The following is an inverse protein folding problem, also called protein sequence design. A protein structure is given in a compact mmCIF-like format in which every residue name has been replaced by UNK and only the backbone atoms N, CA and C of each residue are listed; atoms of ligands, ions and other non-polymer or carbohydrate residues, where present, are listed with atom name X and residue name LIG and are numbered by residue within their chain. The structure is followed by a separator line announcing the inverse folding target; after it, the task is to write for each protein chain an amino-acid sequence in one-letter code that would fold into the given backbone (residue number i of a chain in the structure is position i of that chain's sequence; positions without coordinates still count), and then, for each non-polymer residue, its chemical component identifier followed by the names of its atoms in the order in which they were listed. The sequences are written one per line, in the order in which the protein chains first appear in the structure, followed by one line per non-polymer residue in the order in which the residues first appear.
data_IF_907762266978
#
_entry.id   IF_907762266978
#
_cell.length_a   1.000
_cell.length_b   1.000
_cell.length_c   1.000
_cell.angle_alpha   90.00
_cell.angle_beta   90.00
_cell.angle_gamma   90.00
#
_symmetry.space_group_name_H-M   'P 1'
#
loop_
_entity.id
_entity.type
_entity.pdbx_description
1 polymer ?
#
# COMPACT_ATOMS: atom_id res chain seq x y z
N UNK A 1 1.68 24.32 17.63
CA UNK A 1 0.54 23.76 16.98
C UNK A 1 0.90 24.00 15.41
N UNK A 2 1.75 25.14 14.74
CA UNK A 2 2.21 25.26 13.76
C UNK A 2 3.21 24.06 13.30
N UNK A 3 4.32 23.86 13.94
CA UNK A 3 5.68 23.08 14.33
C UNK A 3 5.43 21.46 13.87
N UNK A 4 4.33 21.11 14.57
CA UNK A 4 3.45 19.90 14.97
C UNK A 4 3.12 19.52 13.48
N UNK A 5 2.36 19.98 12.73
CA UNK A 5 1.58 20.19 11.93
C UNK A 5 2.67 19.73 10.56
N UNK A 6 3.37 20.91 10.47
CA UNK A 6 4.57 21.12 9.29
C UNK A 6 5.38 19.45 9.33
N UNK A 7 6.19 18.96 10.56
CA UNK A 7 6.37 17.95 10.91
C UNK A 7 5.85 16.78 10.45
N UNK A 8 4.60 16.65 10.97
CA UNK A 8 3.83 15.23 10.75
C UNK A 8 3.71 15.40 8.95
N UNK A 9 3.24 16.26 8.44
CA UNK A 9 3.09 16.63 7.22
C UNK A 9 4.51 16.02 6.01
N UNK A 10 5.54 16.56 6.65
CA UNK A 10 6.81 16.33 6.36
C UNK A 10 7.23 14.97 6.55
N UNK A 11 7.21 13.90 7.40
CA UNK A 11 7.21 12.88 8.10
C UNK A 11 6.26 11.65 7.25
N UNK A 12 4.86 12.33 6.71
CA UNK A 12 3.67 11.35 6.22
C UNK A 12 4.26 11.60 4.16
N UNK A 13 4.41 12.79 3.74
CA UNK A 13 5.22 13.18 2.58
C UNK A 13 6.19 12.36 2.36
N UNK A 14 7.33 12.50 3.24
CA UNK A 14 8.81 11.58 3.61
C UNK A 14 7.90 9.78 2.73
N UNK A 15 7.37 9.38 4.15
CA UNK A 15 6.86 8.35 4.11
C UNK A 15 6.58 7.82 2.89
N UNK A 16 5.37 7.99 2.27
CA UNK A 16 4.88 8.29 0.68
C UNK A 16 5.80 7.48 -0.18
N UNK A 17 7.04 8.87 0.11
CA UNK A 17 7.87 8.48 -0.84
C UNK A 17 9.14 7.25 -0.82
N UNK A 18 9.30 7.39 0.58
CA UNK A 18 10.19 5.90 0.81
C UNK A 18 9.66 4.72 0.65
N UNK A 19 7.91 4.49 0.34
CA UNK A 19 6.94 3.35 -0.04
C UNK A 19 6.84 3.05 -0.83
N UNK A 20 6.87 4.68 -2.32
CA UNK A 20 7.15 4.09 -3.57
C UNK A 20 8.59 3.73 -4.18
N UNK A 21 9.75 4.23 -3.44
CA UNK A 21 10.79 3.55 -3.72
C UNK A 21 11.09 2.26 -2.80
N UNK A 22 10.43 0.93 -2.17
CA UNK A 22 10.09 0.24 -1.42
C UNK A 22 11.11 0.43 -0.56
N UNK A 23 11.77 0.83 0.47
CA UNK A 23 12.17 1.29 1.35
C UNK A 23 11.73 1.35 2.55
N UNK A 24 12.08 -0.20 3.29
CA UNK A 24 11.76 -0.57 4.24
C UNK A 24 11.86 0.37 5.78
N UNK A 25 12.77 0.65 6.21
CA UNK A 25 12.71 1.24 7.55
C UNK A 25 12.78 2.89 7.71
N UNK A 26 13.01 3.56 6.42
CA UNK A 26 12.99 4.69 6.23
C UNK A 26 11.74 5.08 6.23
N UNK A 27 10.67 4.25 5.61
CA UNK A 27 9.37 4.57 5.83
C UNK A 27 8.71 4.16 7.24
N UNK A 28 8.95 3.08 7.54
CA UNK A 28 8.63 2.72 8.90
C UNK A 28 8.68 3.72 10.10
N UNK A 29 10.10 4.28 10.03
CA UNK A 29 10.77 5.70 11.21
C UNK A 29 9.51 6.36 11.14
N UNK A 30 9.13 6.96 9.39
CA UNK A 30 8.91 8.54 9.33
C UNK A 30 7.00 7.78 9.99
N UNK A 31 6.29 7.25 9.61
CA UNK A 31 4.93 6.60 9.89
C UNK A 31 4.87 6.50 11.39
N UNK A 32 5.71 5.69 12.03
CA UNK A 32 5.87 5.90 13.58
C UNK A 32 6.10 7.20 13.67
N UNK A 33 7.05 8.12 13.31
CA UNK A 33 7.41 9.49 13.89
C UNK A 33 5.90 9.72 13.83
N UNK A 34 5.05 10.14 12.79
CA UNK A 34 4.23 11.04 12.43
C UNK A 34 3.17 10.41 13.19
N UNK A 35 2.79 9.24 13.54
CA UNK A 35 2.07 8.26 14.18
C UNK A 35 2.29 8.98 15.46
N UNK A 36 3.28 9.00 16.00
CA UNK A 36 3.10 9.28 17.73
C UNK A 36 3.06 10.84 18.00
N UNK A 37 3.18 11.69 16.83
CA UNK A 37 2.87 13.14 17.05
C UNK A 37 1.52 13.10 17.05
N UNK A 38 1.17 12.30 15.93
CA UNK A 38 -0.31 12.84 15.72
C UNK A 38 -1.18 12.20 17.01
N UNK A 39 -0.75 11.27 17.86
CA UNK A 39 -1.54 10.89 18.85
C UNK A 39 -1.27 11.91 20.06
N UNK A 40 -0.32 12.41 20.40
CA UNK A 40 -0.05 13.49 21.10
C UNK A 40 -0.60 14.10 20.74
N UNK A 41 -1.00 14.97 19.72
CA UNK A 41 -1.54 16.01 19.33
C UNK A 41 -2.81 16.04 19.52
N UNK A 42 -3.62 14.68 19.26
CA UNK A 42 -4.96 14.06 19.50
C UNK A 42 -5.18 14.22 21.21
N UNK A 43 -4.56 14.13 21.92
CA UNK A 43 -4.63 13.73 23.66
C UNK A 43 -4.97 15.39 23.94
N UNK A 44 -4.59 16.44 23.37
CA UNK A 44 -4.10 17.73 23.48
C UNK A 44 -5.68 18.06 23.26
N UNK A 45 -6.43 17.69 22.32
CA UNK A 45 -8.03 18.08 22.06
C UNK A 45 -8.85 17.66 23.20
N UNK A 46 -8.77 16.30 23.31
CA UNK A 46 -9.44 15.56 24.15
C UNK A 46 -9.52 15.95 25.36
N UNK A 47 -8.13 16.44 26.16
CA UNK A 47 -7.93 17.19 27.74
C UNK A 47 -8.92 18.48 27.55
N UNK A 48 -8.57 19.32 26.30
CA UNK A 48 -9.47 20.78 26.60
C UNK A 48 -10.89 19.97 26.26
N UNK A 49 -11.10 19.41 25.53
CA UNK A 49 -12.59 18.95 26.09
C UNK A 49 -12.77 18.71 26.90
N UNK A 50 -12.30 18.02 28.29
CA UNK A 50 -12.84 17.24 29.23
C UNK A 50 -13.12 18.73 30.07
N UNK A 51 -11.83 19.26 29.94
CA UNK A 51 -11.81 20.76 31.07
C UNK A 51 -12.70 21.78 30.71
N UNK A 52 -13.21 21.61 29.38
CA UNK A 52 -14.70 22.57 29.14
C UNK A 52 -15.76 22.18 29.90
N UNK A 53 -15.81 20.85 29.97
CA UNK A 53 -16.81 20.33 30.53
C UNK A 53 -17.69 20.55 31.98
N UNK A 54 -15.87 20.20 32.84
CA UNK A 54 -16.01 20.47 34.01
C UNK A 54 -16.17 21.77 34.37
N UNK A 55 -16.36 22.95 34.09
CA UNK A 55 -16.36 24.30 33.96
C UNK A 55 -17.06 25.11 33.65
N UNK A 56 -18.34 24.47 33.17
CA UNK A 56 -19.45 25.49 32.41
C UNK A 56 -20.61 24.45 32.56
N UNK A 57 -20.59 23.57 33.63
CA UNK A 57 -21.95 22.66 33.81
C UNK A 57 -23.15 22.06 32.93
N UNK A 58 -22.95 21.04 32.20
CA UNK A 58 -23.81 20.49 31.36
C UNK A 58 -24.62 20.90 29.93
N UNK A 59 -24.25 22.17 29.77
CA UNK A 59 -25.42 22.45 28.71
C UNK A 59 -24.37 22.17 27.21
N UNK A 60 -25.61 21.70 26.34
CA UNK A 60 -24.54 21.16 25.11
C UNK A 60 -24.06 22.13 24.64
N UNK A 61 -22.98 22.20 24.64
CA UNK A 61 -21.89 22.93 23.70
C UNK A 61 -21.48 21.71 22.45
N UNK A 62 -22.11 22.26 21.19
CA UNK A 62 -21.67 21.42 19.92
C UNK A 62 -19.86 21.20 20.50
N UNK A 63 -19.75 20.09 19.53
CA UNK A 63 -18.78 18.81 20.41
C UNK A 63 -17.53 20.25 19.21
N UNK A 64 -16.63 20.07 20.45
CA UNK A 64 -15.07 21.18 19.20
C UNK A 64 -14.84 19.82 18.72
N UNK A 65 -15.45 19.50 17.21
CA UNK A 65 -14.38 19.06 15.99
C UNK A 65 -12.91 18.98 16.30
N UNK A 66 -11.90 18.35 15.95
CA UNK A 66 -11.16 18.58 15.97
C UNK A 66 -10.44 19.43 14.15
N UNK A 67 -9.47 20.06 13.81
CA UNK A 67 -9.85 20.94 12.76
C UNK A 67 -9.57 20.08 11.74
N UNK A 68 -9.70 20.10 10.63
CA UNK A 68 -10.46 19.40 9.59
C UNK A 68 -8.81 19.07 8.96
N UNK A 69 -7.74 19.90 9.37
CA UNK A 69 -6.53 19.43 8.80
C UNK A 69 -6.06 17.89 9.81
N UNK A 70 -6.35 18.34 11.07
CA UNK A 70 -5.85 17.14 11.58
C UNK A 70 -6.51 15.64 11.17
N UNK A 71 -7.81 16.36 11.09
CA UNK A 71 -8.50 15.13 10.49
C UNK A 71 -7.80 14.11 9.47
N UNK A 72 -7.59 15.53 8.33
CA UNK A 72 -7.04 14.93 7.25
C UNK A 72 -5.64 14.06 7.38
N UNK A 73 -5.13 14.78 7.74
CA UNK A 73 -3.68 14.50 8.47
C UNK A 73 -3.75 12.64 9.33
N UNK A 74 -4.76 12.26 9.90
CA UNK A 74 -4.89 11.21 10.50
C UNK A 74 -5.46 10.25 9.26
N UNK A 75 -6.23 10.49 8.30
CA UNK A 75 -6.55 9.68 7.09
C UNK A 75 -5.56 9.41 6.18
N UNK A 76 -4.51 10.62 6.06
CA UNK A 76 -3.24 10.23 5.31
C UNK A 76 -2.18 8.93 6.07
N UNK A 77 -2.07 9.33 7.54
CA UNK A 77 -1.63 8.21 7.67
C UNK A 77 -2.44 7.17 8.14
N UNK A 78 -2.90 7.04 8.20
CA UNK A 78 -4.00 5.50 8.17
C UNK A 78 -4.10 4.85 6.50
N UNK A 79 -3.74 5.79 5.56
CA UNK A 79 -4.19 5.07 4.47
C UNK A 79 -2.34 4.83 4.18
N UNK A 80 -1.40 5.59 4.63
CA UNK A 80 0.24 5.19 4.57
C UNK A 80 0.25 3.56 4.94
N UNK A 81 -0.54 3.88 6.19
CA UNK A 81 -0.22 2.15 7.21
C UNK A 81 -0.56 0.94 6.64
N UNK A 82 -1.95 1.89 6.15
CA UNK A 82 -2.78 0.62 5.10
C UNK A 82 -1.29 -0.24 3.92
N UNK A 83 -1.01 0.72 2.91
CA UNK A 83 0.13 0.50 2.04
C UNK A 83 1.31 0.07 2.78
N UNK A 84 1.56 0.45 3.54
CA UNK A 84 2.71 0.04 4.27
C UNK A 84 2.56 -1.74 4.37
N UNK A 85 1.48 -2.14 5.56
CA UNK A 85 1.14 -3.04 5.96
C UNK A 85 1.20 -3.94 4.52
N UNK A 86 0.55 -3.63 3.50
CA UNK A 86 0.69 -4.51 2.40
C UNK A 86 2.10 -4.63 2.09
N UNK A 87 2.86 -3.26 1.62
CA UNK A 87 3.62 -3.48 0.51
C UNK A 87 5.35 -4.18 1.22
N UNK A 88 5.14 -4.21 2.92
CA UNK A 88 6.13 -4.89 3.52
C UNK A 88 5.29 -5.90 4.49
N UNK A 89 4.28 -6.30 3.95
CA UNK A 89 3.97 -7.52 4.16
C UNK A 89 4.96 -8.82 4.51
N UNK A 90 5.44 -9.11 3.82
CA UNK A 90 6.38 -10.27 4.14
C UNK A 90 7.68 -10.34 5.07
N UNK A 91 7.91 -8.63 5.09
CA UNK A 91 8.83 -8.33 6.00
C UNK A 91 8.60 -7.75 7.79
N UNK A 92 7.20 -7.95 7.39
CA UNK A 92 6.22 -7.52 9.02
C UNK A 92 5.86 -8.89 9.76
N UNK A 93 5.44 -9.82 8.50
CA UNK A 93 5.01 -11.57 8.72
C UNK A 93 6.08 -12.43 9.37
N UNK A 94 7.83 -12.13 9.40
CA UNK A 94 9.21 -12.42 9.86
C UNK A 94 9.02 -12.35 10.96
N UNK A 95 8.72 -11.13 11.30
CA UNK A 95 9.07 -10.26 12.43
C UNK A 95 7.76 -10.51 13.90
N UNK A 96 6.48 -11.10 13.48
CA UNK A 96 5.22 -11.12 14.16
C UNK A 96 4.83 -12.57 13.85
N UNK A 97 4.11 -13.13 14.92
CA UNK A 97 3.25 -14.24 14.94
C UNK A 97 2.09 -14.30 13.79
N UNK A 98 1.55 -14.85 13.14
CA UNK A 98 0.43 -15.38 11.80
C UNK A 98 -0.99 -14.54 13.38
N UNK A 99 -0.97 -14.31 13.84
CA UNK A 99 -2.14 -13.98 14.70
C UNK A 99 -1.79 -12.04 14.79
N UNK A 100 -0.49 -11.74 15.25
CA UNK A 100 -0.24 -10.83 15.39
C UNK A 100 -0.54 -9.76 13.95
N UNK A 101 -0.07 -10.18 13.27
CA UNK A 101 0.00 -9.97 11.73
C UNK A 101 -1.57 -9.73 11.15
N UNK A 102 -2.58 -10.21 11.31
CA UNK A 102 -3.92 -10.55 10.92
C UNK A 102 -4.68 -9.78 11.80
N UNK A 103 -4.23 -9.19 13.59
CA UNK A 103 -4.29 -7.87 13.85
C UNK A 103 -3.87 -7.14 13.24
N UNK A 104 -2.91 -6.97 13.06
CA UNK A 104 -2.29 -5.88 12.51
C UNK A 104 -3.01 -5.24 11.55
N UNK A 105 -3.03 -5.77 10.24
CA UNK A 105 -3.88 -5.54 8.94
C UNK A 105 -5.65 -5.46 9.11
N UNK A 106 -6.38 -6.34 10.29
CA UNK A 106 -7.36 -5.83 10.51
C UNK A 106 -7.29 -4.64 11.24
N UNK A 107 -6.12 -3.78 11.78
CA UNK A 107 -6.51 -2.08 12.07
C UNK A 107 -6.60 -1.46 11.48
N UNK A 108 -5.56 -1.70 10.35
CA UNK A 108 -5.49 -0.52 8.85
C UNK A 108 -7.10 0.18 8.29
N UNK A 109 -7.17 1.18 7.67
CA UNK A 109 -7.95 1.79 7.24
C UNK A 109 -8.77 1.10 5.92
N UNK A 110 -7.82 0.04 5.72
CA UNK A 110 -7.82 -0.92 4.35
C UNK A 110 -7.33 -2.15 4.64
N UNK A 111 -7.69 -3.41 4.74
CA UNK A 111 -7.05 -4.86 4.85
C UNK A 111 -6.80 -5.24 3.26
N UNK A 112 -5.70 -4.53 2.19
CA UNK A 112 -5.14 -5.18 1.08
C UNK A 112 -5.13 -6.52 1.32
N UNK A 113 -4.89 -6.85 2.29
CA UNK A 113 -4.42 -8.75 2.28
C UNK A 113 -5.20 -9.23 2.65
N UNK A 114 -5.97 -9.45 3.28
CA UNK A 114 -7.83 -9.74 3.37
C UNK A 114 -8.21 -9.87 2.40
N UNK A 115 -8.41 -8.42 1.70
CA UNK A 115 -9.13 -8.26 0.26
C UNK A 115 -8.65 -9.09 -0.79
N UNK A 116 -7.58 -9.18 -0.76
CA UNK A 116 -7.10 -10.36 -2.22
C UNK A 116 -6.93 -11.82 -1.57
N UNK A 117 -6.93 -12.07 -0.35
CA UNK A 117 -7.24 -13.36 -0.06
C UNK A 117 -8.55 -13.62 -0.04
N UNK A 118 -9.43 -13.14 0.14
CA UNK A 118 -11.18 -12.85 -0.16
C UNK A 118 -11.28 -13.19 -2.26
N UNK A 119 -10.85 -12.50 -2.63
CA UNK A 119 -10.42 -12.27 -3.64
C UNK A 119 -9.89 -13.84 -4.81
N UNK A 120 -9.44 -14.31 -4.64
CA UNK A 120 -8.62 -15.85 -5.05
C UNK A 120 -9.74 -16.54 -4.22
N UNK A 121 -10.17 -16.83 -2.76
CA UNK A 121 -11.03 -17.98 -2.58
C UNK A 121 -12.38 -17.79 -3.58
N UNK A 122 -12.97 -16.70 -3.99
CA UNK A 122 -13.82 -16.13 -4.41
C UNK A 122 -14.28 -16.47 -6.18
N UNK A 123 -13.10 -16.42 -6.50
CA UNK A 123 -12.46 -16.24 -8.45
C UNK A 123 -11.62 -17.59 -8.18
N UNK A 124 -11.30 -18.30 -7.89
CA UNK A 124 -9.89 -19.66 -7.80
C UNK A 124 -9.21 -19.10 -8.48
N UNK A 125 -8.53 -17.94 -8.44
CA UNK A 125 -7.23 -17.33 -8.63
C UNK A 125 -6.05 -18.05 -8.46
N UNK A 126 -5.05 -18.62 -8.94
CA UNK A 126 -3.99 -19.34 -8.74
C UNK A 126 -3.27 -18.85 -7.50
N UNK A 127 -2.77 -17.79 -8.01
CA UNK A 127 -1.97 -16.86 -7.88
C UNK A 127 -1.87 -15.31 -7.66
N UNK A 128 -1.71 -14.41 -6.81
CA UNK A 128 -1.83 -12.41 -6.62
C UNK A 128 -0.52 -12.31 -5.94
N UNK A 129 0.31 -11.63 -7.09
CA UNK A 129 1.25 -11.02 -6.58
C UNK A 129 1.77 -9.02 -6.83
N UNK A 130 2.40 -9.20 -5.88
CA UNK A 130 2.72 -7.31 -5.82
C UNK A 130 4.18 -7.41 -6.48
N UNK A 131 4.36 -7.00 -8.14
CA UNK A 131 6.19 -7.43 -8.59
C UNK A 131 6.41 -5.76 -8.10
N UNK A 132 7.89 -5.73 -7.71
CA UNK A 132 8.66 -4.77 -7.46
C UNK A 132 9.27 -4.64 -8.75
N UNK A 133 9.69 -3.41 -9.74
CA UNK A 133 10.43 -3.38 -11.19
C UNK A 133 11.70 -2.94 -10.49
N UNK A 134 12.58 -3.34 -10.41
CA UNK A 134 14.07 -2.99 -9.62
C UNK A 134 14.49 -1.94 -10.75
N UNK A 135 14.35 -1.95 -12.21
CA UNK A 135 15.13 -1.99 -13.28
C UNK A 135 15.78 -0.48 -12.68
N UNK A 136 16.94 -0.21 -12.91
CA UNK A 136 17.77 1.15 -12.71
C UNK A 136 17.81 1.33 -11.31
N UNK A 137 17.52 0.52 -10.26
CA UNK A 137 17.54 1.06 -9.13
C UNK A 137 18.65 0.10 -8.49
N UNK A 138 19.87 1.09 -8.27
CA UNK A 138 21.43 0.82 -7.80
C UNK A 138 20.97 -0.14 -6.10
N UNK A 139 19.84 0.84 -5.13
CA UNK A 139 20.05 1.08 -4.03
C UNK A 139 18.90 -0.30 -3.70
N UNK A 140 18.99 -1.65 -4.36
CA UNK A 140 17.90 -2.52 -3.74
C UNK A 140 18.84 -3.80 -3.11
N UNK A 141 18.05 -4.03 -2.05
CA UNK A 141 18.54 -4.90 -0.99
C UNK A 141 17.76 -5.66 -0.57
N UNK A 142 16.66 -5.99 -1.17
CA UNK A 142 15.66 -7.29 -0.61
C UNK A 142 14.56 -6.39 0.35
N UNK A 143 13.66 -7.56 1.10
CA UNK A 143 12.85 -7.32 1.76
C UNK A 143 13.54 -7.31 3.44
N UNK A 144 12.80 -6.08 3.81
CA UNK A 144 13.15 -5.37 5.21
C UNK A 144 14.01 -4.44 5.30
N UNK A 145 14.92 -4.76 6.15
CA UNK A 145 15.87 -3.90 6.81
C UNK A 145 17.41 -4.66 6.45
N UNK A 146 17.90 -3.75 6.09
CA UNK A 146 19.52 -4.42 5.58
C UNK A 146 20.42 -3.08 5.71
N UNK A 147 21.70 -3.50 6.24
CA UNK A 147 22.91 -2.65 6.92
C UNK A 147 23.16 -1.55 5.55
N UNK A 148 23.24 -0.56 5.82
CA UNK A 148 23.89 0.55 4.74
C UNK A 148 25.12 0.03 3.75
N UNK A 149 25.90 -0.52 4.71
CA UNK A 149 27.82 -0.77 4.48
C UNK A 149 27.49 -2.53 3.71
N UNK A 150 26.26 -2.85 3.74
CA UNK A 150 26.90 -4.48 3.62
C UNK A 150 26.64 -4.69 1.60
N UNK A 151 27.35 -4.80 1.39
CA UNK A 151 27.84 -5.49 -0.03
C UNK A 151 26.88 -6.60 -1.04
N UNK A 152 25.39 -6.18 -1.82
CA UNK A 152 24.86 -7.14 -2.41
C UNK A 152 25.32 -6.58 -3.56
N UNK A 153 25.17 -8.02 -4.55
CA UNK A 153 24.96 -8.10 -5.92
C UNK A 153 23.79 -7.38 -6.58
N UNK A 154 23.59 -6.48 -7.13
CA UNK A 154 22.91 -5.80 -8.17
C UNK A 154 21.69 -7.15 -8.34
N UNK A 155 20.53 -7.27 -8.19
CA UNK A 155 19.90 -8.44 -9.13
C UNK A 155 19.58 -8.15 -10.32
N UNK A 156 20.33 -9.10 -11.16
CA UNK A 156 19.64 -9.67 -12.91
C UNK A 156 19.03 -10.27 -13.42
N UNK A 157 18.59 -10.22 -14.49
CA UNK A 157 17.50 -11.08 -15.27
C UNK A 157 16.33 -11.51 -14.15
N UNK A 158 15.23 -12.26 -14.02
CA UNK A 158 14.76 -12.69 -12.99
C UNK A 158 14.41 -12.17 -11.96
N UNK A 159 15.69 -11.79 -11.15
CA UNK A 159 15.70 -11.11 -9.75
C UNK A 159 15.59 -9.74 -9.50
N UNK A 160 15.05 -9.43 -10.93
CA UNK A 160 15.46 -7.76 -11.01
C UNK A 160 13.57 -7.65 -10.60
N UNK A 161 12.86 -8.87 -10.79
CA UNK A 161 11.67 -8.30 -10.79
C UNK A 161 10.60 -9.39 -9.24
N UNK A 162 11.43 -9.01 -8.27
CA UNK A 162 10.72 -9.71 -7.19
C UNK A 162 8.93 -9.67 -7.06
N UNK A 163 8.68 -10.74 -6.43
CA UNK A 163 7.02 -10.35 -5.44
C UNK A 163 7.14 -10.10 -4.20
N UNK A 164 6.90 -8.70 -4.14
CA UNK A 164 7.39 -8.19 -3.19
C UNK A 164 5.96 -8.43 -1.67
N UNK A 165 5.23 -9.12 -2.59
CA UNK A 165 4.11 -9.63 -1.87
C UNK A 165 3.29 -11.18 -2.55
N UNK A 166 2.71 -12.12 -2.24
CA UNK A 166 2.50 -13.49 -2.78
C UNK A 166 1.50 -13.93 -2.21
N UNK A 167 0.45 -14.33 -2.73
CA UNK A 167 -1.02 -14.70 -2.16
C UNK A 167 -0.97 -16.09 -3.11
N UNK A 168 -2.09 -17.27 -2.45
CA UNK A 168 -1.77 -17.91 -1.25
C UNK A 168 -0.31 -18.13 -0.54
N UNK A 169 0.29 -18.72 -1.60
CA UNK A 169 1.45 -19.78 -0.82
C UNK A 169 2.35 -18.75 -0.28
N UNK A 170 2.85 -17.16 -0.09
CA UNK A 170 3.75 -16.22 0.48
C UNK A 170 5.05 -16.62 -0.78
N UNK A 171 5.32 -17.52 -1.59
CA UNK A 171 6.06 -17.86 -2.86
C UNK A 171 5.46 -17.50 -4.19
N UNK A 172 6.56 -16.86 -4.52
CA UNK A 172 6.38 -16.30 -6.09
C UNK A 172 6.05 -17.81 -7.01
N UNK A 173 5.24 -17.59 -8.17
CA UNK A 173 5.34 -18.38 -9.24
C UNK A 173 5.83 -18.80 -9.67
N UNK A 174 7.36 -19.42 -9.43
CA UNK A 174 8.22 -19.04 -10.42
C UNK A 174 8.25 -19.81 -12.24
N UNK A 175 7.49 -21.09 -11.74
CA UNK A 175 6.94 -21.43 -13.46
C UNK A 175 6.06 -19.91 -14.46
N UNK A 176 5.46 -19.22 -13.68
CA UNK A 176 4.45 -18.60 -14.34
C UNK A 176 5.12 -17.10 -14.58
N UNK A 177 6.55 -16.89 -13.88
CA UNK A 177 7.48 -15.48 -13.60
C UNK A 177 8.30 -14.93 -14.64
N UNK A 178 8.55 -16.25 -16.09
CA UNK A 178 8.97 -16.05 -16.97
C UNK A 178 7.87 -14.70 -17.97
N UNK A 179 6.74 -15.41 -18.05
CA UNK A 179 5.82 -15.09 -18.85
C UNK A 179 4.73 -13.62 -17.79
N UNK A 180 5.09 -13.72 -16.74
CA UNK A 180 4.85 -12.58 -16.22
C UNK A 180 5.80 -11.73 -16.19
N UNK A 181 6.99 -11.40 -16.37
CA UNK A 181 8.11 -10.53 -17.08
C UNK A 181 7.65 -9.93 -18.47
N UNK A 182 8.18 -11.28 -19.02
CA UNK A 182 7.49 -10.80 -20.54
C UNK A 182 6.43 -9.75 -20.88
N UNK A 183 4.85 -10.05 -20.21
CA UNK A 183 4.06 -9.30 -20.80
C UNK A 183 4.47 -8.05 -19.60
N UNK A 184 4.64 -8.03 -18.40
CA UNK A 184 5.61 -6.46 -18.60
C UNK A 184 5.74 -5.78 -19.51
N UNK A 185 7.17 -6.13 -19.92
CA UNK A 185 7.87 -5.80 -20.50
C UNK A 185 7.41 -5.16 -22.05
N UNK A 186 6.32 -6.06 -22.78
CA UNK A 186 6.01 -6.09 -24.38
C UNK A 186 4.86 -5.23 -23.99
N UNK A 187 3.91 -5.25 -22.31
CA UNK A 187 3.05 -4.17 -22.88
C UNK A 187 3.21 -3.31 -21.94
N UNK A 188 4.40 -2.49 -21.52
CA UNK A 188 4.97 -1.68 -20.64
C UNK A 188 3.98 -0.09 -20.64
N UNK A 189 4.19 0.01 -21.99
CA UNK A 189 2.65 1.50 -22.39
C UNK A 189 1.81 1.26 -21.87
N UNK A 190 0.99 0.07 -21.95
CA UNK A 190 -0.55 -0.08 -21.59
C UNK A 190 -0.32 0.11 -20.03
N UNK A 191 0.78 -0.37 -19.20
CA UNK A 191 0.41 -0.58 -17.53
C UNK A 191 1.05 0.93 -17.65
N UNK A 192 1.86 1.44 -17.87
CA UNK A 192 2.36 2.74 -18.05
C UNK A 192 0.82 4.20 -17.72
N UNK A 193 0.12 3.40 -18.53
CA UNK A 193 -0.96 4.59 -18.49
C UNK A 193 -1.72 4.46 -16.98
N UNK A 194 -1.25 3.81 -15.95
CA UNK A 194 -2.09 3.23 -14.74
C UNK A 194 -2.70 2.87 -14.38
N UNK A 195 -4.48 3.25 -15.19
CA UNK A 195 -5.48 2.87 -15.09
C UNK A 195 -6.12 2.04 -16.08
N UNK A 196 -5.37 1.65 -16.79
CA UNK A 196 -5.42 0.36 -17.53
C UNK A 196 -5.30 -1.17 -16.69
N UNK A 197 -5.71 -2.15 -17.35
CA UNK A 197 -5.69 -3.69 -16.93
C UNK A 197 -5.36 -4.62 -17.84
N UNK A 198 -3.85 -4.92 -18.02
CA UNK A 198 -3.57 -5.62 -19.28
C UNK A 198 -3.84 -7.07 -19.23
N UNK A 199 -4.80 -7.94 -20.08
CA UNK A 199 -5.34 -9.06 -20.21
C UNK A 199 -4.01 -9.85 -21.02
N UNK A 200 -3.83 -11.00 -20.63
CA UNK A 200 -2.72 -12.44 -21.33
C UNK A 200 -3.14 -13.39 -21.30
N UNK A 201 -3.58 -14.32 -22.27
CA UNK A 201 -3.54 -15.72 -22.10
C UNK A 201 -2.65 -16.52 -22.77
N UNK A 202 -1.73 -17.23 -21.94
CA UNK A 202 -0.96 -18.25 -22.78
C UNK A 202 -1.38 -19.68 -23.06
N UNK A 203 -1.74 -20.27 -24.59
CA UNK A 203 -2.32 -21.39 -24.72
C UNK A 203 -1.31 -22.30 -24.40
N UNK A 204 0.24 -22.29 -24.20
CA UNK A 204 0.99 -23.17 -23.80
C UNK A 204 1.08 -24.14 -22.76
N UNK A 205 0.80 -23.17 -21.44
CA UNK A 205 0.72 -23.63 -20.12
C UNK A 205 -0.41 -23.03 -19.21
N UNK A 206 -1.71 -22.68 -20.90
CA UNK A 206 -2.73 -22.71 -20.16
C UNK A 206 -3.02 -22.02 -18.67
N UNK A 207 -2.90 -20.65 -18.89
CA UNK A 207 -3.04 -20.15 -17.92
C UNK A 207 -3.59 -18.37 -18.59
N UNK A 208 -4.43 -17.78 -17.52
CA UNK A 208 -4.85 -16.26 -17.65
C UNK A 208 -4.01 -15.01 -16.71
N UNK A 209 -3.92 -14.24 -17.10
CA UNK A 209 -2.86 -12.77 -16.58
C UNK A 209 -3.76 -12.17 -16.80
N UNK A 210 -3.94 -11.36 -15.27
CA UNK A 210 -4.30 -9.62 -15.55
C UNK A 210 -3.28 -9.13 -14.71
N UNK A 211 -2.64 -7.52 -15.12
CA UNK A 211 -1.67 -6.90 -14.85
C UNK A 211 -2.38 -5.76 -14.77
N UNK A 212 -1.88 -5.06 -13.94
CA UNK A 212 -2.47 -3.69 -13.47
C UNK A 212 -1.21 -2.62 -12.37
N UNK A 213 -1.16 -1.67 -13.07
CA UNK A 213 -0.16 -0.94 -12.38
C UNK A 213 -0.18 -0.19 -11.37
N UNK A 214 -0.24 0.00 -9.96
CA UNK A 214 -0.92 0.93 -9.23
C UNK A 214 -0.02 2.27 -9.15
N UNK A 215 1.17 1.78 -9.43
CA UNK A 215 2.63 2.84 -9.39
C UNK A 215 3.31 2.58 -10.39
N UNK A 216 4.52 3.43 -10.44
CA UNK A 216 5.58 3.33 -11.19
C UNK A 216 6.58 2.35 -11.54
N UNK A 217 6.80 1.76 -10.03
CA UNK A 217 7.72 0.44 -9.76
C UNK A 217 6.81 -0.17 -9.27
N UNK A 218 5.56 -0.46 -9.23
CA UNK A 218 4.72 -1.66 -8.49
C UNK A 218 3.70 -2.41 -9.66
N UNK A 219 3.73 -3.21 -10.25
CA UNK A 219 2.83 -4.15 -10.71
C UNK A 219 1.77 -4.96 -9.70
N UNK A 220 0.46 -5.14 -10.16
CA UNK A 220 0.01 -6.28 -9.03
C UNK A 220 -0.58 -6.87 -10.57
N UNK A 221 -0.11 -8.62 -10.05
CA UNK A 221 -0.63 -9.56 -10.81
C UNK A 221 -1.14 -10.75 -10.36
N UNK A 222 -2.93 -10.91 -11.24
CA UNK A 222 -3.57 -11.96 -10.88
C UNK A 222 -3.32 -12.93 -12.25
N UNK A 223 -3.31 -14.62 -11.36
CA UNK A 223 -2.68 -15.81 -12.36
C UNK A 223 -3.87 -16.89 -11.76
N UNK A 224 -4.72 -17.22 -13.18
CA UNK A 224 -5.72 -18.56 -13.15
C UNK A 224 -5.31 -19.32 -14.31
N UNK A 225 -5.12 -20.70 -13.60
CA UNK A 225 -5.06 -22.23 -14.44
C UNK A 225 -6.24 -21.74 -15.09
N UNK A 226 -6.14 -22.09 -16.63
CA UNK A 226 -7.53 -22.35 -17.63
C UNK A 226 -7.54 -20.69 -18.01
N UNK A 227 -8.10 -20.65 -19.05
CA UNK A 227 -8.52 -19.75 -20.07
C UNK A 227 -9.82 -18.74 -19.34
N UNK A 228 -9.47 -17.73 -19.06
CA UNK A 228 -10.64 -16.56 -18.59
C UNK A 228 -10.80 -15.73 -19.43
N UNK A 229 -11.67 -14.76 -19.51
CA UNK A 229 -12.39 -13.45 -20.46
C UNK A 229 -11.47 -12.65 -20.45
N UNK A 230 -11.33 -11.92 -21.07
CA UNK A 230 -10.85 -10.34 -21.05
C UNK A 230 -11.79 -9.44 -20.53
N UNK A 231 -13.15 -9.75 -20.79
CA UNK A 231 -14.14 -9.20 -20.40
C UNK A 231 -14.73 -9.11 -18.93
N UNK A 232 -14.08 -10.36 -18.42
CA UNK A 232 -14.60 -10.82 -16.92
C UNK A 232 -14.39 -9.13 -15.89
N UNK A 233 -15.65 -8.33 -16.23
CA UNK A 233 -16.23 -7.22 -15.41
C UNK A 233 -15.65 -7.31 -14.07
N UNK A 234 -15.48 -7.98 -13.64
CA UNK A 234 -15.50 -8.50 -12.02
C UNK A 234 -14.04 -8.04 -11.41
N UNK A 235 -13.01 -9.23 -11.97
CA UNK A 235 -11.84 -9.38 -12.09
C UNK A 235 -10.89 -7.56 -12.52
N UNK A 236 -11.53 -7.36 -13.55
CA UNK A 236 -11.29 -5.75 -14.05
C UNK A 236 -11.46 -4.64 -12.77
N UNK A 237 -12.62 -4.36 -12.31
CA UNK A 237 -13.25 -3.98 -11.48
C UNK A 237 -12.63 -3.86 -9.90
N UNK A 238 -12.06 -4.88 -9.90
CA UNK A 238 -11.23 -5.58 -8.53
C UNK A 238 -10.01 -5.10 -8.47
N UNK A 239 -9.08 -5.09 -9.61
CA UNK A 239 -7.56 -4.68 -9.84
C UNK A 239 -8.21 -2.98 -10.54
N UNK A 240 -8.79 -2.46 -10.58
CA UNK A 240 -8.97 -1.23 -11.18
C UNK A 240 -9.56 -0.46 -9.32
N UNK A 241 -10.15 -1.25 -8.71
CA UNK A 241 -10.18 -0.62 -7.16
C UNK A 241 -9.26 -1.08 -6.64
N UNK A 242 -8.44 -1.96 -6.56
CA UNK A 242 -7.59 -2.01 -5.18
C UNK A 242 -6.10 -1.03 -5.87
N UNK A 243 -6.11 -0.75 -7.62
CA UNK A 243 -4.97 0.12 -7.61
C UNK A 243 -4.97 1.25 -7.57
N UNK A 244 -6.47 1.84 -7.64
CA UNK A 244 -7.11 3.10 -7.63
C UNK A 244 -6.68 3.44 -6.29
N UNK A 245 -7.13 2.38 -4.70
CA UNK A 245 -6.67 2.45 -3.65
C UNK A 245 -5.26 3.17 -3.61
N UNK A 246 -4.28 2.21 -3.76
CA UNK A 246 -3.06 2.33 -4.07
C UNK A 246 -2.20 3.43 -4.27
N UNK A 247 -2.51 4.58 -5.19
CA UNK A 247 -1.84 5.40 -5.48
C UNK A 247 -2.47 6.96 -4.77
N UNK A 248 -3.25 6.41 -3.70
CA UNK A 248 -3.27 7.23 -2.28
C UNK A 248 -3.63 8.84 -3.28
N UNK A 249 -4.25 9.26 -4.10
CA UNK A 249 -4.86 10.05 -4.57
C UNK A 249 -5.91 10.51 -3.67
N UNK A 250 -6.93 10.22 -3.10
CA UNK A 250 -7.79 10.18 -2.09
C UNK A 250 -7.98 11.50 -1.51
N UNK A 251 -6.40 10.89 -0.34
CA UNK A 251 -6.25 12.05 0.35
C UNK A 251 -6.11 13.53 0.49
N UNK A 252 -5.48 13.76 -0.68
CA UNK A 252 -5.47 14.51 -1.57
C UNK A 252 -6.61 15.34 -2.66
N UNK A 253 -7.01 14.67 -2.90
CA UNK A 253 -8.24 15.38 -3.45
C UNK A 253 -9.44 15.80 -2.21
N UNK A 254 -9.38 15.00 -1.24
CA UNK A 254 -10.15 15.92 -0.22
C UNK A 254 -9.64 17.08 0.47
N UNK A 255 -8.44 17.43 0.45
CA UNK A 255 -8.06 18.45 1.42
C UNK A 255 -8.73 19.99 0.01
N UNK A 256 -9.88 20.65 0.27
CA UNK A 256 -9.90 21.87 0.32
C UNK A 256 -9.11 22.75 0.49
N UNK A 257 -8.99 24.12 -0.37
CA UNK A 257 -8.48 25.13 -0.13
C UNK A 257 -9.24 25.82 0.98
N UNK A 258 -8.63 26.10 2.52
CA UNK A 258 -9.20 26.56 3.07
C UNK A 258 -10.28 28.07 2.81
N UNK A 259 -11.52 27.96 3.36
CA UNK A 259 -12.29 29.05 3.07
C UNK A 259 -11.77 30.11 3.73
N UNK A 260 -11.68 31.29 2.68
CA UNK A 260 -11.09 32.68 3.58
C UNK A 260 -11.50 32.91 4.96
N UNK A 261 -10.89 33.08 6.33
CA UNK A 261 -11.20 33.46 7.48
C UNK A 261 -11.32 34.86 7.37
#
# INVERSE_FOLDING_TARGET
SFQVEVDVLTQLLRCQAQISEWHFLPSLLNLHGAHSKLQAWGQVFERQRETRKHLFGGQSQKTVQPPHLYLWLQRLQATLLAKFSFYFHEALSRQTSQSEMKTLTARTSLDYFGKISAFIRKHDASNVSLVFDNRGSESFQGHGYHHPHSYREAPKGVDQFPAVVSLPGGERPVTHWPNVIMIMSDRSTELNALDKVVHFYDDKVQSTYFLARPEPHFTIVVIFDGRKSERDSNIVAFLQELTGSLRNTKPFTTLKPGSKG
#
